data_IF_596906229057
#
_entry.id   IF_596906229057
#
_cell.length_a   1.000
_cell.length_b   1.000
_cell.length_c   1.000
_cell.angle_alpha   90.00
_cell.angle_beta   90.00
_cell.angle_gamma   90.00
#
_symmetry.space_group_name_H-M   'P 1'
#
loop_
_entity.id
_entity.type
_entity.pdbx_description
1 polymer ?
#
# COMPACT_ATOMS: atom_id res chain seq x y z
N UNK A 1 -30.17 10.82 47.08
CA UNK A 1 -29.01 11.29 46.52
C UNK A 1 -28.44 9.75 45.91
N UNK A 2 -28.73 8.56 46.09
CA UNK A 2 -28.23 7.48 45.32
C UNK A 2 -28.91 7.19 43.94
N UNK A 3 -30.39 7.73 43.70
CA UNK A 3 -30.93 8.11 42.22
C UNK A 3 -30.08 9.28 41.53
N UNK A 4 -29.19 10.21 42.12
CA UNK A 4 -28.33 11.15 41.22
C UNK A 4 -27.10 10.75 41.19
N UNK A 5 -26.85 10.18 41.23
CA UNK A 5 -25.05 9.29 41.42
C UNK A 5 -25.59 8.79 40.27
N UNK A 6 -26.26 7.93 40.56
CA UNK A 6 -26.50 6.29 39.47
C UNK A 6 -26.84 6.98 37.79
N UNK A 7 -28.17 8.46 38.27
CA UNK A 7 -27.85 9.35 36.74
C UNK A 7 -26.59 9.96 36.19
N UNK A 8 -26.44 10.33 36.95
CA UNK A 8 -24.99 10.82 36.92
C UNK A 8 -23.99 9.59 36.27
N UNK A 9 -23.83 8.70 36.71
CA UNK A 9 -22.90 7.85 36.03
C UNK A 9 -23.09 7.22 34.81
N UNK A 10 -24.80 7.16 34.69
CA UNK A 10 -25.42 6.78 33.06
C UNK A 10 -25.14 7.96 32.26
N UNK A 11 -25.12 9.02 32.30
CA UNK A 11 -25.10 9.87 31.61
C UNK A 11 -23.71 9.69 31.61
N UNK A 12 -22.32 10.06 32.15
CA UNK A 12 -21.05 9.59 31.74
C UNK A 12 -20.59 8.51 31.29
N UNK A 13 -21.49 7.52 31.01
CA UNK A 13 -21.39 6.66 30.48
C UNK A 13 -22.16 6.99 29.06
N UNK A 14 -22.74 6.88 28.44
CA UNK A 14 -22.92 7.98 27.24
C UNK A 14 -22.57 8.66 26.58
N UNK A 15 -21.90 9.45 27.72
CA UNK A 15 -20.71 10.47 26.66
C UNK A 15 -19.41 9.86 26.47
N UNK A 16 -19.44 8.77 27.36
CA UNK A 16 -17.59 7.96 27.34
C UNK A 16 -18.17 7.64 25.94
N UNK A 17 -19.16 6.46 26.06
CA UNK A 17 -19.55 5.42 24.24
C UNK A 17 -19.65 6.32 23.14
N UNK A 18 -19.64 7.90 23.27
CA UNK A 18 -20.20 8.37 22.13
C UNK A 18 -18.65 9.05 21.59
N UNK A 19 -17.82 9.37 22.52
CA UNK A 19 -16.87 9.73 22.43
C UNK A 19 -15.74 8.52 21.84
N UNK A 20 -15.98 7.31 22.10
CA UNK A 20 -15.27 6.08 21.68
C UNK A 20 -15.59 6.04 20.42
N UNK A 21 -16.93 6.09 19.73
CA UNK A 21 -17.73 5.64 18.95
C UNK A 21 -16.87 7.14 17.52
N UNK A 22 -17.01 8.32 17.97
CA UNK A 22 -16.41 9.22 17.34
C UNK A 22 -15.06 8.80 17.11
N UNK A 23 -14.49 8.21 17.87
CA UNK A 23 -12.75 8.31 18.01
C UNK A 23 -12.50 6.19 16.56
N UNK A 24 -13.45 5.71 16.66
CA UNK A 24 -13.44 4.40 15.96
C UNK A 24 -13.79 5.15 14.33
N UNK A 25 -14.79 5.98 13.80
CA UNK A 25 -15.68 6.17 12.58
C UNK A 25 -14.24 6.85 12.37
N UNK A 26 -13.17 8.06 13.44
CA UNK A 26 -12.20 9.03 12.94
C UNK A 26 -11.12 7.84 12.38
N UNK A 27 -10.65 6.58 13.11
CA UNK A 27 -9.40 5.85 12.74
C UNK A 27 -10.17 5.22 11.84
N UNK A 28 -10.74 4.27 11.62
CA UNK A 28 -11.71 3.51 10.33
C UNK A 28 -11.73 4.58 9.31
N UNK A 29 -11.53 5.85 9.02
CA UNK A 29 -11.45 6.91 7.76
C UNK A 29 -10.14 6.87 7.93
N UNK A 30 -9.71 7.54 8.88
CA UNK A 30 -7.99 7.26 8.46
C UNK A 30 -6.93 6.14 7.85
N UNK A 31 -7.58 4.79 7.93
CA UNK A 31 -6.73 3.75 7.41
C UNK A 31 -7.84 3.76 5.94
N UNK A 32 -8.80 3.59 5.86
CA UNK A 32 -9.66 3.80 4.90
C UNK A 32 -8.40 4.75 4.02
N UNK A 33 -8.62 6.38 4.04
CA UNK A 33 -7.98 7.26 3.11
C UNK A 33 -6.59 7.08 3.19
N UNK A 34 -5.86 6.48 3.69
CA UNK A 34 -4.54 5.64 3.79
C UNK A 34 -4.26 4.60 2.88
N UNK A 35 -5.32 3.40 2.83
CA UNK A 35 -5.38 2.17 1.86
C UNK A 35 -5.80 2.88 0.55
N UNK A 36 -6.67 4.08 0.06
CA UNK A 36 -6.81 4.38 -1.20
C UNK A 36 -5.83 5.21 -1.60
N UNK A 37 -4.57 6.24 -0.48
CA UNK A 37 -3.61 6.53 -0.95
C UNK A 37 -2.72 5.56 -1.52
N UNK A 38 -2.33 4.30 -0.97
CA UNK A 38 -1.51 3.19 -1.12
C UNK A 38 -1.67 2.56 -2.35
N UNK A 39 -3.05 2.45 -2.51
CA UNK A 39 -3.69 1.63 -3.91
C UNK A 39 -3.52 2.78 -4.98
N UNK A 40 -3.70 4.17 -5.04
CA UNK A 40 -3.60 4.88 -6.01
C UNK A 40 -1.58 4.94 -6.20
N UNK A 41 -0.58 5.09 -5.43
CA UNK A 41 0.42 4.98 -5.47
C UNK A 41 0.82 3.71 -6.45
N UNK A 42 0.33 2.22 -5.82
CA UNK A 42 0.61 1.02 -6.28
C UNK A 42 0.24 0.92 -7.85
N UNK A 43 -0.82 1.76 -8.55
CA UNK A 43 -1.52 2.40 -9.71
C UNK A 43 -0.56 2.65 -10.87
N UNK A 44 -0.05 4.25 -10.04
CA UNK A 44 0.93 5.09 -11.21
C UNK A 44 1.97 4.31 -10.92
N UNK A 45 2.86 3.50 -10.12
CA UNK A 45 4.05 2.27 -10.18
C UNK A 45 3.37 1.45 -10.93
N UNK A 46 2.76 1.07 -11.65
CA UNK A 46 2.37 -0.04 -12.75
C UNK A 46 2.18 0.68 -13.70
N UNK A 47 1.54 1.85 -14.22
CA UNK A 47 1.71 2.36 -14.77
C UNK A 47 3.08 2.95 -16.03
N UNK A 48 4.21 2.66 -14.99
CA UNK A 48 5.55 2.88 -15.51
C UNK A 48 6.02 1.71 -15.99
N UNK A 49 5.78 0.54 -15.39
CA UNK A 49 6.11 -0.41 -16.17
C UNK A 49 6.52 -0.99 -17.11
N UNK A 50 5.09 -1.00 -18.29
CA UNK A 50 5.23 -1.25 -19.77
C UNK A 50 6.08 -0.11 -20.51
N UNK A 51 6.62 1.13 -20.43
CA UNK A 51 7.02 2.15 -20.60
C UNK A 51 8.38 2.00 -20.38
N UNK A 52 8.95 1.29 -19.57
CA UNK A 52 10.28 0.54 -19.02
C UNK A 52 10.54 -0.61 -20.00
N UNK A 53 9.78 -1.14 -19.53
CA UNK A 53 9.42 -2.53 -20.34
C UNK A 53 9.80 -1.95 -22.04
N UNK A 54 9.62 -1.56 -23.06
CA UNK A 54 8.99 -1.10 -23.97
C UNK A 54 10.80 -0.34 -24.41
N UNK A 55 11.41 0.84 -23.51
CA UNK A 55 12.66 1.11 -23.53
C UNK A 55 13.83 0.58 -23.14
N UNK A 56 13.15 -0.43 -22.33
CA UNK A 56 14.70 -1.30 -22.85
C UNK A 56 14.54 -2.31 -23.55
N UNK A 57 13.79 -3.02 -24.08
CA UNK A 57 13.15 -3.79 -25.00
C UNK A 57 14.16 -3.23 -26.32
N UNK A 58 13.99 -2.29 -26.86
CA UNK A 58 15.10 -1.47 -27.46
C UNK A 58 16.50 -2.11 -27.82
N UNK A 59 17.29 -2.00 -26.53
CA UNK A 59 18.79 -1.95 -26.47
C UNK A 59 18.65 -3.80 -25.60
N UNK A 60 18.08 -4.24 -25.45
CA UNK A 60 18.10 -5.64 -24.32
C UNK A 60 17.89 -6.94 -25.20
N UNK A 61 18.09 -8.17 -24.79
CA UNK A 61 17.72 -9.09 -25.49
C UNK A 61 16.58 -9.75 -24.76
N UNK A 62 15.81 -8.64 -23.80
CA UNK A 62 14.50 -9.25 -22.90
C UNK A 62 13.51 -9.73 -24.06
N UNK A 63 12.88 -11.18 -24.10
CA UNK A 63 12.43 -11.43 -24.98
C UNK A 63 10.88 -10.92 -25.09
N UNK A 64 10.27 -10.61 -25.99
CA UNK A 64 9.07 -10.12 -26.86
C UNK A 64 8.13 -10.56 -25.42
N UNK A 65 7.68 -12.06 -25.17
CA UNK A 65 7.00 -12.87 -24.26
C UNK A 65 7.40 -11.81 -22.56
N UNK A 66 8.11 -11.86 -22.11
CA UNK A 66 8.03 -10.99 -20.82
C UNK A 66 8.02 -9.74 -20.81
N UNK A 67 7.97 -8.93 -21.91
CA UNK A 67 7.27 -7.54 -22.10
C UNK A 67 5.65 -7.57 -22.24
N UNK A 68 4.86 -8.67 -22.85
CA UNK A 68 4.06 -9.30 -23.05
C UNK A 68 3.43 -9.27 -21.45
N UNK A 69 3.96 -10.47 -21.09
CA UNK A 69 3.33 -10.80 -19.53
C UNK A 69 3.75 -9.21 -18.45
N UNK A 70 4.30 -8.30 -18.56
CA UNK A 70 5.27 -7.13 -17.65
C UNK A 70 3.17 -6.45 -18.37
N UNK A 71 3.00 -6.46 -19.01
CA UNK A 71 1.57 -5.62 -19.70
C UNK A 71 0.59 -6.37 -18.71
N UNK A 72 0.39 -7.32 -18.88
CA UNK A 72 -0.58 -8.24 -18.33
C UNK A 72 -1.01 -8.11 -16.88
N UNK A 73 0.84 -7.81 -16.08
CA UNK A 73 0.54 -8.00 -14.96
C UNK A 73 -0.20 -6.91 -13.79
N UNK A 74 0.06 -5.71 -14.65
CA UNK A 74 -1.00 -4.63 -14.70
C UNK A 74 -2.03 -4.53 -14.33
N UNK A 75 -2.64 -5.49 -14.95
CA UNK A 75 -4.03 -5.97 -15.07
C UNK A 75 -4.49 -7.10 -14.15
N UNK A 76 -3.46 -8.04 -13.76
CA UNK A 76 -3.69 -8.70 -12.47
C UNK A 76 -3.80 -8.14 -11.29
N UNK A 77 -2.89 -6.83 -11.38
CA UNK A 77 -2.71 -6.63 -9.56
C UNK A 77 -4.19 -5.70 -9.65
N UNK A 78 -5.16 -5.06 -10.60
CA UNK A 78 -6.00 -4.36 -10.09
C UNK A 78 -7.41 -5.42 -10.03
N UNK A 79 -7.23 -6.61 -10.67
CA UNK A 79 -8.18 -7.63 -9.93
C UNK A 79 -7.94 -8.58 -8.82
N UNK A 80 -6.78 -8.46 -7.87
CA UNK A 80 -6.82 -8.65 -7.09
C UNK A 80 -7.98 -8.63 -5.83
N UNK A 81 -8.48 -9.71 -5.33
CA UNK A 81 -10.08 -9.58 -4.45
C UNK A 81 -9.50 -9.32 -3.05
N UNK A 82 -7.88 -9.82 -2.57
CA UNK A 82 -7.87 -10.03 -1.39
C UNK A 82 -6.82 -9.05 -1.36
N UNK A 83 -6.46 -8.74 -0.08
CA UNK A 83 -4.90 -7.59 0.43
C UNK A 83 -3.68 -9.03 0.17
N UNK A 84 -3.80 -10.22 0.67
CA UNK A 84 -3.26 -11.18 0.42
C UNK A 84 -2.74 -11.49 -1.47
N UNK A 85 -3.09 -11.74 -2.10
CA UNK A 85 -3.34 -11.52 -3.61
C UNK A 85 -2.47 -10.48 -3.95
N UNK A 86 -2.96 -9.12 -3.58
CA UNK A 86 -2.75 -7.68 -3.74
C UNK A 86 -0.95 -7.68 -3.74
N UNK A 87 -0.54 -7.85 -2.47
CA UNK A 87 0.75 -8.29 -1.52
C UNK A 87 1.50 -8.89 -2.77
N UNK A 88 1.29 -10.31 -3.01
CA UNK A 88 1.69 -11.09 -4.00
C UNK A 88 1.90 -10.99 -5.34
N UNK A 89 1.26 -10.34 -5.95
CA UNK A 89 1.25 -9.10 -7.22
C UNK A 89 2.59 -8.01 -7.29
N UNK A 90 2.18 -7.38 -6.28
CA UNK A 90 2.89 -6.54 -6.11
C UNK A 90 4.67 -6.88 -6.07
N UNK A 91 4.85 -7.95 -5.01
CA UNK A 91 5.97 -8.59 -5.13
C UNK A 91 6.08 -8.84 -6.05
N UNK A 92 5.73 -9.92 -6.96
CA UNK A 92 5.93 -10.57 -8.46
C UNK A 92 5.86 -9.14 -9.25
N UNK A 93 5.47 -7.94 -9.55
CA UNK A 93 6.07 -6.90 -9.77
C UNK A 93 7.00 -6.46 -9.65
N UNK A 94 7.62 -6.42 -8.46
CA UNK A 94 8.86 -5.83 -7.89
C UNK A 94 9.95 -6.94 -8.27
N UNK A 95 10.17 -8.21 -8.61
CA UNK A 95 11.00 -8.68 -9.19
C UNK A 95 10.81 -8.80 -10.43
N UNK A 96 10.06 -8.48 -11.43
CA UNK A 96 10.30 -7.91 -12.60
C UNK A 96 10.72 -6.86 -12.53
N UNK A 97 10.94 -5.83 -12.53
CA UNK A 97 11.10 -4.79 -11.93
C UNK A 97 12.81 -4.79 -11.94
N UNK A 98 12.96 -5.49 -10.97
CA UNK A 98 14.37 -6.33 -11.08
C UNK A 98 14.95 -6.68 -12.35
N UNK A 99 14.16 -7.78 -12.95
CA UNK A 99 14.76 -8.69 -13.92
C UNK A 99 15.34 -7.42 -15.50
N UNK A 100 14.25 -6.38 -14.89
CA UNK A 100 14.76 -5.14 -16.11
C UNK A 100 15.51 -4.30 -15.96
N UNK A 101 15.78 -3.90 -14.80
CA UNK A 101 16.92 -3.01 -14.73
C UNK A 101 18.25 -3.77 -14.29
N UNK A 102 17.97 -5.14 -14.04
CA UNK A 102 19.66 -5.80 -14.12
C UNK A 102 20.11 -6.32 -15.26
N UNK A 103 19.04 -6.14 -16.16
CA UNK A 103 19.07 -6.58 -17.56
C UNK A 103 19.83 -4.88 -18.63
N UNK A 104 18.75 -3.91 -17.69
CA UNK A 104 19.51 -2.64 -18.59
C UNK A 104 21.16 -2.36 -17.90
N UNK A 105 21.23 -3.03 -17.27
CA UNK A 105 22.42 -1.92 -16.29
C UNK A 105 23.64 -2.64 -16.99
N UNK A 106 23.77 -3.74 -17.87
CA UNK A 106 24.78 -4.54 -18.73
C UNK A 106 25.13 -3.54 -20.08
N UNK A 107 24.09 -3.11 -20.23
CA UNK A 107 24.11 -1.94 -21.55
C UNK A 107 24.17 -0.66 -21.18
N UNK A 108 25.80 -0.58 -21.74
CA UNK A 108 26.47 1.09 -21.29
C UNK A 108 25.51 2.10 -22.16
N UNK A 109 25.24 2.02 -23.34
CA UNK A 109 24.34 2.71 -23.93
C UNK A 109 23.16 3.87 -22.98
N UNK A 110 22.40 2.65 -21.94
CA UNK A 110 21.06 2.98 -21.89
C UNK A 110 21.78 3.81 -20.69
N UNK A 111 23.08 3.57 -19.53
CA UNK A 111 23.83 4.74 -18.91
C UNK A 111 23.87 5.89 -19.42
N UNK A 112 23.71 6.26 -20.47
CA UNK A 112 24.02 7.65 -20.92
C UNK A 112 22.86 7.85 -21.67
N UNK A 113 21.65 7.13 -22.06
CA UNK A 113 20.53 7.43 -22.65
C UNK A 113 19.34 8.39 -21.65
N UNK A 114 19.06 9.81 -22.06
CA UNK A 114 18.47 10.68 -21.02
C UNK A 114 17.18 10.50 -20.87
N UNK A 115 16.13 9.56 -21.88
CA UNK A 115 14.75 9.40 -21.80
C UNK A 115 14.93 8.06 -20.32
N UNK A 116 16.00 7.27 -20.63
CA UNK A 116 16.09 5.89 -19.94
C UNK A 116 16.18 6.31 -18.37
N UNK A 117 17.60 7.56 -18.65
CA UNK A 117 16.87 7.89 -16.95
C UNK A 117 16.84 8.62 -16.19
N UNK A 118 15.87 9.47 -17.36
CA UNK A 118 14.40 10.20 -16.94
C UNK A 118 13.32 9.25 -16.01
N UNK A 119 13.21 7.72 -17.18
CA UNK A 119 11.98 6.80 -16.68
C UNK A 119 12.31 6.33 -15.33
N UNK A 120 14.13 6.06 -15.19
CA UNK A 120 14.18 5.00 -14.16
C UNK A 120 14.18 6.15 -13.07
N UNK A 121 14.09 7.21 -12.90
CA UNK A 121 14.36 8.56 -11.70
C UNK A 121 12.75 8.66 -11.55
N UNK A 122 12.14 7.94 -12.43
CA UNK A 122 10.52 8.36 -12.37
C UNK A 122 9.82 7.20 -11.55
N UNK A 123 10.68 5.93 -11.83
CA UNK A 123 9.99 4.83 -11.09
C UNK A 123 10.90 4.73 -9.82
N UNK A 124 12.12 5.21 -9.46
CA UNK A 124 12.06 5.74 -8.11
C UNK A 124 11.44 6.02 -7.62
N UNK A 125 11.11 7.46 -7.80
CA UNK A 125 10.53 8.30 -7.23
C UNK A 125 8.94 7.58 -6.72
N UNK A 126 8.47 6.80 -7.68
CA UNK A 126 6.69 6.06 -7.74
C UNK A 126 7.16 5.13 -6.32
N UNK A 127 7.91 4.57 -6.30
CA UNK A 127 8.64 3.51 -5.35
C UNK A 127 8.46 4.13 -3.79
N UNK A 128 9.41 5.61 -4.07
CA UNK A 128 9.55 5.92 -2.51
C UNK A 128 8.03 6.50 -2.07
N UNK A 129 7.20 6.72 -3.21
CA UNK A 129 5.98 7.18 -2.68
C UNK A 129 5.17 5.85 -2.59
N UNK A 130 5.02 4.97 -3.18
CA UNK A 130 4.80 3.31 -2.15
C UNK A 130 4.78 3.40 -1.15
N UNK A 131 6.12 3.22 -0.88
CA UNK A 131 6.79 3.03 0.70
C UNK A 131 6.25 3.94 1.78
N UNK A 132 6.38 5.13 1.26
CA UNK A 132 5.69 6.31 2.39
C UNK A 132 4.25 5.88 2.19
N UNK A 133 3.56 5.55 1.39
CA UNK A 133 1.93 5.13 1.77
C UNK A 133 1.23 4.05 2.53
N UNK A 134 2.95 3.01 2.21
CA UNK A 134 2.81 1.80 2.75
C UNK A 134 2.83 1.58 4.06
N UNK A 135 3.78 2.66 5.18
CA UNK A 135 4.36 3.29 6.51
C UNK A 135 2.76 3.76 6.68
N UNK A 136 2.51 4.55 6.24
CA UNK A 136 1.01 5.45 6.76
C UNK A 136 -0.10 4.75 6.74
N UNK A 137 -0.32 3.61 5.49
CA UNK A 137 -0.97 2.79 6.09
C UNK A 137 -1.33 1.92 7.24
N UNK A 138 -0.07 1.06 7.35
CA UNK A 138 0.44 -0.12 8.46
C UNK A 138 0.29 1.43 10.05
N UNK A 139 0.55 2.02 9.68
CA UNK A 139 0.05 2.96 11.58
C UNK A 139 -1.12 3.05 11.41
N UNK A 140 -1.93 3.59 10.78
CA UNK A 140 -3.27 3.72 10.20
C UNK A 140 -3.81 2.68 10.84
N UNK A 141 -4.13 1.40 10.42
CA UNK A 141 -3.97 0.36 10.50
C UNK A 141 -3.62 -0.16 12.26
N UNK A 142 -2.95 -0.11 12.48
CA UNK A 142 -2.10 -0.56 14.10
C UNK A 142 -3.00 0.56 14.78
N UNK A 143 -2.80 2.31 14.70
CA UNK A 143 -3.77 2.59 15.41
C UNK A 143 -5.01 2.35 15.85
N UNK A 144 -6.24 1.71 14.76
CA UNK A 144 -7.10 0.98 14.62
C UNK A 144 -7.09 0.06 15.33
N UNK A 145 -6.47 -0.92 15.20
CA UNK A 145 -6.74 -2.14 15.94
C UNK A 145 -6.25 -2.04 17.59
N UNK A 146 -4.87 -1.11 17.48
CA UNK A 146 -5.44 -0.90 18.82
C UNK A 146 -6.11 -0.73 19.55
N UNK A 147 -6.65 0.30 19.44
CA UNK A 147 -8.06 0.93 19.70
C UNK A 147 -9.19 -0.02 20.19
N UNK A 148 -9.38 -0.71 18.96
CA UNK A 148 -10.04 -1.97 19.02
C UNK A 148 -9.86 -2.96 19.56
N UNK A 149 -9.09 -3.40 20.55
CA UNK A 149 -8.20 -4.08 21.51
C UNK A 149 -8.61 -3.71 22.97
N UNK A 150 -8.74 -2.70 22.89
CA UNK A 150 -8.58 -2.06 24.67
C UNK A 150 -9.60 -2.52 25.41
N UNK A 151 -10.21 -2.83 26.29
CA UNK A 151 -10.97 -2.63 26.89
C UNK A 151 -11.77 -1.24 28.17
N UNK A 152 -12.79 -0.60 27.81
CA UNK A 152 -14.28 -1.79 27.29
C UNK A 152 -14.31 -0.82 25.78
N UNK A 153 -13.39 -0.49 25.12
CA UNK A 153 -13.91 -0.45 23.85
C UNK A 153 -14.25 -1.76 22.85
N UNK A 154 -13.61 -2.23 23.17
CA UNK A 154 -13.10 -4.30 22.14
C UNK A 154 -15.25 -4.25 21.94
N UNK A 155 -15.87 -4.09 23.22
CA UNK A 155 -17.25 -4.38 23.34
C UNK A 155 -17.93 -3.76 22.12
N UNK A 156 -17.22 -1.75 21.65
CA UNK A 156 -17.95 -0.94 21.18
C UNK A 156 -17.67 -1.73 19.39
N UNK A 157 -16.38 -2.21 19.50
CA UNK A 157 -15.89 -2.75 18.42
C UNK A 157 -16.45 -4.47 17.65
N UNK A 158 -17.16 -4.93 18.56
CA UNK A 158 -17.69 -6.33 18.42
C UNK A 158 -19.26 -5.80 17.92
N UNK A 159 -19.96 -4.55 18.94
CA UNK A 159 -21.37 -4.24 18.88
C UNK A 159 -21.35 -3.61 17.41
N UNK A 160 -20.20 -2.71 16.53
CA UNK A 160 -20.65 -2.43 15.34
C UNK A 160 -20.13 -3.10 14.39
N UNK A 161 -19.51 -3.95 14.68
CA UNK A 161 -19.05 -5.68 13.41
C UNK A 161 -17.38 -4.98 13.15
N UNK A 162 -16.45 -4.15 13.74
CA UNK A 162 -15.62 -3.30 13.06
C UNK A 162 -14.54 -4.75 13.20
N UNK A 163 -14.01 -5.27 11.78
CA UNK A 163 -13.11 -5.80 12.15
C UNK A 163 -11.31 -5.51 11.84
N UNK A 164 -10.53 -6.20 12.77
CA UNK A 164 -9.27 -5.77 12.16
C UNK A 164 -8.56 -5.43 11.17
N UNK A 165 -7.81 -4.19 10.33
CA UNK A 165 -7.27 -4.22 9.68
C UNK A 165 -6.26 -4.71 9.33
N UNK A 166 -5.89 -5.94 8.46
CA UNK A 166 -4.69 -6.34 8.08
C UNK A 166 -3.44 -5.54 7.71
N UNK A 167 -2.61 -5.73 7.79
CA UNK A 167 -1.27 -5.12 7.50
C UNK A 167 -0.82 -5.70 6.25
N UNK A 168 -0.30 -4.66 5.33
CA UNK A 168 0.34 -4.40 3.92
C UNK A 168 1.65 -4.60 4.32
N UNK A 169 2.36 -5.80 4.14
CA UNK A 169 3.39 -6.28 3.82
C UNK A 169 4.12 -6.56 2.76
N UNK A 170 5.14 -5.93 2.01
CA UNK A 170 5.79 -6.29 0.62
C UNK A 170 6.74 -6.04 0.57
N UNK A 171 8.29 -6.82 -0.04
CA UNK A 171 9.45 -6.69 -0.20
C UNK A 171 9.86 -5.20 -0.61
N UNK A 172 10.30 -4.34 0.36
CA UNK A 172 10.90 -3.22 -0.67
C UNK A 172 12.01 -2.85 -1.67
N UNK A 173 12.40 -4.01 -1.85
CA UNK A 173 13.84 -4.59 -2.30
C UNK A 173 14.08 -3.80 -3.95
N UNK A 174 13.83 -2.95 -4.30
CA UNK A 174 14.07 -1.90 -5.53
C UNK A 174 15.02 -1.16 -5.13
N UNK A 175 14.96 -0.50 -4.27
CA UNK A 175 16.28 0.25 -3.65
C UNK A 175 17.60 -0.08 -3.81
N UNK A 176 17.27 -1.44 -3.66
CA UNK A 176 18.89 -1.46 -3.31
C UNK A 176 19.57 -1.95 -4.74
N UNK A 177 18.91 -2.14 -5.76
CA UNK A 177 19.16 -3.04 -6.80
C UNK A 177 19.40 -1.75 -8.00
N UNK A 178 18.99 -0.36 -7.43
CA UNK A 178 19.28 0.88 -8.47
C UNK A 178 20.25 1.94 -7.58
N UNK A 179 20.91 1.61 -6.77
CA UNK A 179 22.07 2.10 -5.79
C UNK A 179 23.31 1.64 -6.68
#
# INVERSE_FOLDING_TARGET
MLIWFLFGAMCMGVVLFGLAYLKFVSLNKAAQNAWQKLDNNMKNRAELIPVLALSAASFSELDREFIYELSHMKEACRTAQTLQERVAKENEITQKFKKVFTAAMKHPELKTDEHFLKLQKSIIYAEGKVQSAKKKYNSAARDFNTIAAIIPLNFVAKMLEFEPYEYFDFDPSLEKVME
#
